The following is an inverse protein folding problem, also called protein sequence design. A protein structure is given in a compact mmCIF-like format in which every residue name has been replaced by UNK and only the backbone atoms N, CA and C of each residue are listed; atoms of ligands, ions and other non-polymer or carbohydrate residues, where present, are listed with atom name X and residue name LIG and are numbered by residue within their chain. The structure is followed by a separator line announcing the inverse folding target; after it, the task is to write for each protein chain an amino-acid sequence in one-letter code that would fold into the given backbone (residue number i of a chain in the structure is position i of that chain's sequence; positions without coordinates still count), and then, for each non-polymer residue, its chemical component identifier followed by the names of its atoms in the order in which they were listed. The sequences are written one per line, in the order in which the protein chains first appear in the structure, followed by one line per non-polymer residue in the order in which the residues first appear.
data_IF_359836801964
#
_entry.id   IF_359836801964
#
_cell.length_a   1.000
_cell.length_b   1.000
_cell.length_c   1.000
_cell.angle_alpha   90.00
_cell.angle_beta   90.00
_cell.angle_gamma   90.00
#
_symmetry.space_group_name_H-M   'P 1'
#
loop_
_entity.id
_entity.type
_entity.pdbx_description
1 polymer ?
#
# COMPACT_ATOMS: atom_id res chain seq x y z
N UNK A 1 3.94 26.19 2.37
CA UNK A 1 4.57 25.77 3.50
C UNK A 1 4.13 24.61 3.69
N UNK A 2 4.87 23.89 4.22
CA UNK A 2 4.69 22.04 4.11
C UNK A 2 4.48 21.97 6.20
N UNK A 3 3.31 21.19 5.96
CA UNK A 3 3.41 20.80 7.51
C UNK A 3 4.09 19.81 7.78
N UNK A 4 4.68 19.65 8.97
CA UNK A 4 5.88 18.76 9.11
C UNK A 4 5.07 17.39 9.39
N UNK A 5 4.82 16.63 8.95
CA UNK A 5 4.07 15.34 8.74
C UNK A 5 4.65 13.92 7.68
N UNK A 6 5.18 12.90 8.21
CA UNK A 6 5.98 11.79 7.76
C UNK A 6 5.80 11.72 6.11
N UNK A 7 7.24 11.79 5.72
CA UNK A 7 7.79 11.82 4.05
C UNK A 7 6.53 11.01 3.97
N UNK A 8 6.35 11.59 2.52
CA UNK A 8 4.53 10.92 1.51
C UNK A 8 5.29 9.54 1.18
N UNK A 9 4.16 8.70 1.19
CA UNK A 9 4.96 7.37 0.28
C UNK A 9 5.09 7.56 -1.24
N UNK A 10 5.89 6.88 -1.73
CA UNK A 10 6.35 6.62 -3.14
C UNK A 10 5.46 6.71 -3.95
N UNK A 11 4.36 6.17 -3.61
CA UNK A 11 3.35 5.99 -4.96
C UNK A 11 2.71 7.58 -4.72
N UNK A 12 2.41 8.34 -3.64
CA UNK A 12 1.92 9.45 -4.03
C UNK A 12 2.88 10.48 -5.04
N UNK A 13 3.74 10.46 -4.92
CA UNK A 13 4.86 11.07 -5.07
C UNK A 13 5.14 10.37 -6.81
N UNK A 14 5.15 9.13 -7.38
CA UNK A 14 4.57 9.00 -8.69
C UNK A 14 3.05 9.26 -9.38
N UNK A 15 2.31 9.05 -8.03
CA UNK A 15 0.54 9.60 -8.81
C UNK A 15 0.45 10.83 -9.34
N UNK A 16 0.82 12.10 -8.51
CA UNK A 16 0.96 12.83 -8.75
C UNK A 16 1.73 13.50 -10.01
N UNK A 17 2.82 12.56 -10.03
CA UNK A 17 3.94 13.34 -11.45
C UNK A 17 2.97 12.92 -12.54
N UNK A 18 2.18 11.51 -13.07
CA UNK A 18 1.70 10.63 -13.81
C UNK A 18 0.61 11.79 -13.83
N UNK A 19 0.21 13.12 -13.27
CA UNK A 19 -1.18 14.02 -13.62
C UNK A 19 -2.55 13.28 -12.67
N UNK A 20 -2.21 12.35 -11.72
CA UNK A 20 -3.16 11.90 -10.63
C UNK A 20 -3.09 12.75 -9.41
N UNK A 21 -4.56 12.76 -8.13
CA UNK A 21 -4.78 13.10 -7.43
C UNK A 21 -4.78 12.96 -5.97
N UNK A 22 -3.85 13.29 -4.97
CA UNK A 22 -3.22 12.32 -3.67
C UNK A 22 -4.10 13.25 -2.52
N UNK A 23 -4.54 12.79 -1.44
CA UNK A 23 -5.17 13.49 -0.38
C UNK A 23 -5.02 12.56 0.80
N UNK A 24 -5.65 13.06 2.20
CA UNK A 24 -5.63 11.94 3.00
C UNK A 24 -6.68 11.19 3.09
N UNK A 25 -6.60 10.22 3.12
CA UNK A 25 -8.04 9.12 3.56
C UNK A 25 -9.18 9.58 4.72
N UNK A 26 -9.96 9.55 4.25
CA UNK A 26 -11.34 9.93 4.66
C UNK A 26 -11.44 8.66 6.60
N UNK A 27 -11.03 7.75 6.26
CA UNK A 27 -11.21 7.09 7.73
C UNK A 27 -10.10 7.13 8.14
N UNK A 28 -9.23 8.02 8.28
CA UNK A 28 -7.48 7.85 8.82
C UNK A 28 -6.69 7.15 8.12
N UNK A 29 -5.91 6.75 9.64
CA UNK A 29 -4.46 5.54 9.17
C UNK A 29 -5.07 4.48 8.50
N UNK A 30 -4.49 3.97 7.52
CA UNK A 30 -3.97 2.48 7.30
C UNK A 30 -2.72 2.17 8.15
N UNK A 31 -3.18 1.18 9.29
CA UNK A 31 -1.86 0.87 9.98
C UNK A 31 -2.30 -0.63 10.70
N UNK A 32 -1.12 -1.64 9.82
CA UNK A 32 -1.35 -3.03 10.07
C UNK A 32 -1.32 -3.98 8.97
N UNK A 33 -1.83 -5.35 9.00
CA UNK A 33 -1.68 -6.47 8.09
C UNK A 33 -2.71 -5.91 6.89
N UNK A 34 -3.15 -5.41 5.96
CA UNK A 34 -4.19 -5.71 5.27
C UNK A 34 -4.04 -6.61 3.90
N UNK A 35 -5.13 -6.94 3.43
CA UNK A 35 -5.72 -7.64 2.74
C UNK A 35 -5.91 -6.63 1.07
N UNK A 36 -5.42 -7.29 0.12
CA UNK A 36 -5.56 -6.32 -0.47
C UNK A 36 -6.06 -7.19 -2.14
N UNK A 37 -6.92 -6.82 -2.55
CA UNK A 37 -7.83 -7.79 -4.09
C UNK A 37 -7.68 -6.97 -5.25
N UNK A 38 -6.26 -8.13 -6.00
CA UNK A 38 -6.25 -7.43 -7.12
C UNK A 38 -7.47 -7.53 -8.49
N UNK A 39 -7.90 -6.49 -9.19
CA UNK A 39 -8.27 -6.51 -10.64
C UNK A 39 -8.20 -8.07 -11.25
N UNK A 40 -9.37 -8.21 -11.73
CA UNK A 40 -9.29 -9.11 -12.63
C UNK A 40 -8.55 -9.09 -13.92
N UNK A 41 -7.41 -9.40 -14.24
CA UNK A 41 -6.68 -9.07 -15.55
C UNK A 41 -5.87 -10.72 -15.78
N UNK A 42 -5.79 -10.67 -17.45
CA UNK A 42 -5.25 -11.66 -18.02
C UNK A 42 -4.04 -11.81 -18.06
N UNK A 43 -3.15 -10.88 -17.83
CA UNK A 43 -1.84 -10.82 -17.13
C UNK A 43 -1.41 -11.83 -15.75
N UNK A 44 -2.83 -11.25 -14.50
CA UNK A 44 -2.50 -11.93 -13.70
C UNK A 44 -2.84 -13.42 -13.15
N UNK A 45 -3.83 -13.46 -14.10
CA UNK A 45 -4.08 -15.41 -14.67
C UNK A 45 -3.28 -15.99 -15.26
N UNK A 46 -2.77 -15.16 -15.67
CA UNK A 46 -1.33 -15.94 -16.76
C UNK A 46 0.01 -16.35 -15.74
N UNK A 47 0.25 -15.32 -14.95
CA UNK A 47 1.06 -15.68 -13.83
C UNK A 47 0.60 -16.55 -12.57
N UNK A 48 -0.41 -17.15 -12.87
CA UNK A 48 -1.43 -17.74 -11.65
C UNK A 48 -1.22 -16.99 -10.07
N UNK A 49 -1.35 -15.40 -10.48
CA UNK A 49 -1.56 -14.92 -8.78
C UNK A 49 -3.05 -15.33 -8.29
N UNK A 50 -2.76 -15.54 -6.85
CA UNK A 50 -3.80 -15.52 -6.03
C UNK A 50 -4.83 -13.91 -6.22
N UNK A 51 -6.51 -13.83 -6.19
CA UNK A 51 -7.10 -12.93 -6.50
C UNK A 51 -6.72 -11.87 -5.28
N UNK A 52 -5.99 -12.32 -4.24
CA UNK A 52 -5.54 -11.02 -3.55
C UNK A 52 -4.25 -11.80 -2.42
N UNK A 53 -4.00 -10.61 -2.08
CA UNK A 53 -2.55 -11.02 -1.22
C UNK A 53 -2.91 -10.10 0.04
N UNK A 54 -2.17 -10.46 1.24
CA UNK A 54 -2.16 -9.73 2.20
C UNK A 54 -0.31 -8.91 2.74
N UNK A 55 -0.51 -7.00 3.02
CA UNK A 55 0.69 -6.35 2.76
C UNK A 55 0.80 -5.59 3.92
N UNK A 56 1.86 -5.43 4.51
CA UNK A 56 1.84 -4.27 5.38
C UNK A 56 1.05 -2.48 4.86
N UNK A 57 0.50 -2.23 5.77
CA UNK A 57 0.24 -0.57 5.60
C UNK A 57 0.78 0.13 6.68
N UNK A 58 0.65 1.31 6.33
CA UNK A 58 1.07 2.39 7.14
C UNK A 58 1.28 3.74 6.16
N UNK A 59 0.05 3.97 6.11
CA UNK A 59 0.07 5.50 5.41
C UNK A 59 -1.25 6.01 6.22
N UNK A 60 -1.14 7.58 6.56
CA UNK A 60 -2.69 8.31 5.85
C UNK A 60 -3.12 8.97 4.76
N UNK A 61 -1.98 9.46 3.74
CA UNK A 61 -2.62 9.57 2.71
C UNK A 61 -2.71 8.49 1.46
N UNK A 62 -3.24 8.71 0.47
CA UNK A 62 -3.70 7.98 -0.14
C UNK A 62 -3.61 8.84 -1.81
N UNK A 63 -3.49 8.07 -2.93
CA UNK A 63 -3.72 8.56 -4.29
C UNK A 63 -5.54 8.81 -4.37
N UNK A 64 -6.08 9.42 -4.65
CA UNK A 64 -7.42 9.58 -4.88
C UNK A 64 -8.26 9.31 -6.21
N UNK A 65 -7.58 9.29 -7.28
CA UNK A 65 -7.64 9.54 -9.11
C UNK A 65 -6.43 9.72 -9.57
N UNK A 66 -6.47 8.62 -10.64
CA UNK A 66 -4.98 8.39 -11.29
C UNK A 66 -6.24 9.23 -13.06
N UNK A 67 -4.92 9.31 -13.89
CA UNK A 67 -5.46 9.84 -14.97
C UNK A 67 -5.82 8.21 -15.91
N UNK A 68 -6.38 8.59 -16.80
CA UNK A 68 -6.63 7.21 -18.46
C UNK A 68 -6.10 6.22 -18.75
N UNK A 69 -4.94 6.40 -18.42
CA UNK A 69 -3.91 5.92 -19.39
C UNK A 69 -2.85 4.91 -17.77
N UNK A 70 -3.29 5.97 -16.68
CA UNK A 70 -3.04 4.61 -15.45
C UNK A 70 -4.20 3.33 -15.55
N UNK A 71 -3.51 1.99 -14.74
CA UNK A 71 -4.48 1.01 -14.42
C UNK A 71 -4.46 0.60 -13.23
N UNK A 72 -5.65 0.88 -12.35
CA UNK A 72 -5.81 0.13 -11.14
C UNK A 72 -5.37 -1.12 -11.38
N UNK A 73 -4.82 -1.78 -10.61
CA UNK A 73 -4.09 -2.93 -10.09
C UNK A 73 -4.81 -3.39 -8.89
N UNK A 74 -4.69 -3.17 -7.90
CA UNK A 74 -5.44 -4.00 -6.65
C UNK A 74 -6.08 -2.63 -5.93
N UNK A 75 -7.05 -3.16 -5.11
CA UNK A 75 -7.99 -2.13 -4.29
C UNK A 75 -8.45 -3.25 -2.64
N UNK A 76 -8.56 -2.28 -1.48
CA UNK A 76 -8.77 -2.92 -0.75
C UNK A 76 -9.82 -2.19 -0.16
N UNK A 77 -10.70 -2.81 1.10
CA UNK A 77 -11.84 -1.90 1.81
C UNK A 77 -11.46 -0.09 2.51
N UNK A 78 -10.13 -0.49 2.57
CA UNK A 78 -9.82 1.17 3.02
C UNK A 78 -9.15 1.76 2.63
N UNK A 79 -8.49 1.55 1.16
CA UNK A 79 -8.08 2.17 0.20
C UNK A 79 -8.52 2.15 -1.04
N UNK A 80 -8.76 2.89 -2.00
CA UNK A 80 -9.20 2.45 -3.21
C UNK A 80 -8.54 2.31 -4.42
N UNK A 81 -7.07 2.49 -4.15
CA UNK A 81 -6.04 2.49 -5.20
C UNK A 81 -4.66 2.05 -4.51
N UNK A 82 -4.79 0.25 -3.91
CA UNK A 82 -3.83 0.11 -3.66
C UNK A 82 -2.43 -0.09 -4.45
N UNK A 83 -2.51 -0.49 -5.64
CA UNK A 83 -1.93 -0.65 -6.97
C UNK A 83 -1.91 -0.10 -8.02
N UNK A 84 -1.37 0.45 -8.78
CA UNK A 84 -1.92 0.81 -10.08
C UNK A 84 -0.36 0.66 -11.34
N UNK A 85 -0.65 0.88 -12.30
CA UNK A 85 0.90 0.35 -13.40
C UNK A 85 0.21 1.81 -14.51
N UNK A 86 1.44 2.26 -15.17
CA UNK A 86 1.20 3.29 -16.10
C UNK A 86 2.03 3.14 -17.43
N UNK A 87 1.38 2.43 -18.20
CA UNK A 87 2.10 1.67 -19.07
C UNK A 87 2.75 0.46 -18.79
N UNK A 88 4.15 0.05 -19.30
CA UNK A 88 4.90 -1.13 -18.65
C UNK A 88 6.09 -0.46 -17.97
N UNK A 89 6.17 0.66 -17.67
CA UNK A 89 7.29 1.17 -17.48
C UNK A 89 7.02 1.55 -15.67
N UNK A 90 5.75 1.76 -15.16
CA UNK A 90 5.88 2.52 -14.40
C UNK A 90 4.65 1.90 -13.28
N UNK A 91 4.80 1.25 -11.65
CA UNK A 91 4.33 0.54 -11.15
C UNK A 91 4.46 1.01 -9.44
N UNK A 92 2.96 1.64 -9.09
CA UNK A 92 2.76 1.99 -7.61
C UNK A 92 2.74 0.93 -6.99
N UNK A 93 2.61 1.21 -5.85
CA UNK A 93 2.25 0.00 -4.22
C UNK A 93 1.98 1.09 -3.55
N UNK A 94 0.95 1.39 -2.28
CA UNK A 94 0.56 1.87 -1.54
C UNK A 94 1.49 1.43 -0.33
N UNK A 95 1.10 -0.25 -0.10
CA UNK A 95 1.63 -1.21 0.85
C UNK A 95 3.24 -0.73 0.74
N UNK A 96 3.75 -1.89 1.79
CA UNK A 96 5.22 -1.87 2.11
C UNK A 96 5.14 -3.66 1.71
N UNK A 97 5.78 -4.00 0.83
CA UNK A 97 6.15 -5.42 0.51
C UNK A 97 7.43 -5.75 0.98
N UNK A 98 8.13 -4.75 1.42
CA UNK A 98 9.76 -4.44 1.84
C UNK A 98 9.56 -4.58 3.43
N UNK A 99 8.41 -4.21 4.06
CA UNK A 99 8.96 -4.11 5.58
C UNK A 99 8.35 -5.47 6.06
N UNK A 100 9.20 -5.56 7.57
CA UNK A 100 8.66 -6.65 8.57
C UNK A 100 7.74 -6.36 9.29
N UNK A 101 7.25 -7.09 10.30
CA UNK A 101 6.26 -6.77 11.63
C UNK A 101 7.39 -5.51 12.62
N UNK A 102 8.23 -6.11 12.58
CA UNK A 102 9.38 -5.34 13.54
C UNK A 102 9.08 -4.13 13.02
N UNK A 103 9.53 -3.73 11.80
CA UNK A 103 9.24 -1.96 11.44
C UNK A 103 7.83 -1.93 11.36
N UNK A 104 7.15 -2.44 11.48
CA UNK A 104 5.82 -1.80 11.31
C UNK A 104 5.44 -1.32 13.00
N UNK A 105 5.95 -2.22 14.35
CA UNK A 105 5.98 -2.34 15.44
C UNK A 105 6.61 -0.96 15.96
N UNK A 106 7.91 -0.90 15.36
CA UNK A 106 9.12 0.66 15.62
C UNK A 106 8.11 1.55 14.96
N UNK A 107 7.32 1.26 14.05
CA UNK A 107 6.26 2.93 13.35
C UNK A 107 4.99 3.23 13.91
N UNK A 108 4.04 2.01 14.22
CA UNK A 108 3.06 2.17 15.28
C UNK A 108 3.90 3.34 16.66
N UNK A 109 4.87 2.80 17.48
CA UNK A 109 5.06 3.44 18.52
C UNK A 109 5.65 4.99 18.46
N UNK A 110 6.18 5.13 17.23
CA UNK A 110 6.55 6.46 16.75
C UNK A 110 5.41 7.22 16.68
N UNK A 111 4.07 7.08 15.41
CA UNK A 111 3.41 7.12 15.13
C UNK A 111 2.40 7.87 16.28
N UNK A 112 2.33 6.60 17.52
CA UNK A 112 1.48 6.61 18.82
C UNK A 112 2.01 7.89 19.95
N UNK A 113 3.72 8.03 19.61
CA UNK A 113 4.41 9.06 20.22
C UNK A 113 4.44 10.39 20.09
N UNK A 114 4.17 10.56 18.43
CA UNK A 114 3.90 11.76 17.80
C UNK A 114 1.95 12.35 18.17
N UNK A 115 1.04 11.87 18.73
CA UNK A 115 -0.29 11.49 19.20
C UNK A 115 -0.78 11.60 17.47
N UNK A 116 0.05 11.08 16.49
CA UNK A 116 -1.03 10.66 15.24
C UNK A 116 -2.01 9.88 15.01
N UNK A 117 -2.01 9.07 16.08
CA UNK A 117 -3.05 8.08 16.55
C UNK A 117 -3.35 7.68 17.73
N UNK A 118 -4.34 7.07 18.27
CA UNK A 118 -4.48 7.06 19.77
C UNK A 118 -3.96 6.13 20.13
N UNK A 119 -3.24 5.64 21.46
CA UNK A 119 -2.25 4.82 22.02
C UNK A 119 -3.31 3.34 22.13
N UNK A 120 -4.92 3.61 22.64
CA UNK A 120 -5.24 2.43 21.94
C UNK A 120 -5.64 1.82 20.72
N UNK A 121 -5.85 2.21 20.01
CA UNK A 121 -5.61 2.04 18.38
C UNK A 121 -4.01 1.20 18.06
N UNK A 122 -3.03 2.04 18.65
CA UNK A 122 -1.78 1.04 18.28
C UNK A 122 -1.43 0.21 18.76
N UNK A 123 -2.12 -0.37 20.47
CA UNK A 123 -1.90 -1.47 20.84
C UNK A 123 -2.92 -2.69 20.68
N UNK A 124 -3.87 -1.77 19.60
CA UNK A 124 -5.15 -2.81 19.09
C UNK A 124 -4.29 -3.41 17.45
N UNK A 125 -3.60 -2.85 17.02
CA UNK A 125 -3.20 -2.90 15.89
C UNK A 125 -1.80 -4.01 16.12
N UNK A 126 -1.19 -3.54 16.93
CA UNK A 126 0.09 -4.59 17.36
C UNK A 126 -0.48 -6.03 17.96
N UNK A 127 -1.40 -6.06 18.54
CA UNK A 127 -2.62 -7.38 18.59
C UNK A 127 -3.05 -8.15 17.43
N UNK A 128 -3.62 -7.48 16.56
CA UNK A 128 -3.69 -8.19 15.12
C UNK A 128 -2.47 -8.63 14.73
N UNK A 129 -1.63 -7.81 14.67
CA UNK A 129 -0.22 -8.23 14.34
C UNK A 129 0.47 -10.01 14.75
N UNK A 130 0.08 -10.21 15.56
CA UNK A 130 0.34 -11.65 16.16
C UNK A 130 -0.05 -12.81 15.12
N UNK A 131 -1.24 -12.61 14.61
CA UNK A 131 -2.23 -13.35 13.74
C UNK A 131 -2.09 -13.38 12.62
N UNK A 132 -1.83 -12.56 11.78
CA UNK A 132 -1.68 -12.26 10.64
C UNK A 132 -0.66 -12.44 9.70
N UNK A 133 0.37 -13.01 9.11
CA UNK A 133 1.37 -12.81 8.16
C UNK A 133 1.51 -11.72 6.90
N UNK A 134 2.30 -10.90 6.59
CA UNK A 134 1.61 -10.58 4.99
C UNK A 134 2.65 -11.35 4.38
N UNK A 135 1.79 -11.81 2.72
CA UNK A 135 2.45 -12.47 1.80
C UNK A 135 3.91 -12.10 1.06
N UNK A 136 4.57 -12.30 1.92
CA UNK A 136 6.14 -11.08 1.73
C UNK A 136 6.64 -11.75 0.14
N UNK A 137 7.12 -13.29 -0.04
CA UNK A 137 7.22 -14.04 -1.34
C UNK A 137 6.69 -13.57 -2.45
N UNK A 138 4.93 -13.86 -1.80
CA UNK A 138 4.40 -13.61 -3.39
C UNK A 138 4.49 -12.04 -3.68
N UNK A 139 4.60 -11.51 -2.84
CA UNK A 139 4.60 -9.63 -3.52
C UNK A 139 5.84 -9.51 -4.31
N UNK A 140 7.19 -10.04 -3.53
CA UNK A 140 8.56 -10.07 -3.88
C UNK A 140 8.60 -10.54 -5.55
N UNK A 141 8.08 -11.68 -5.32
CA UNK A 141 7.84 -12.48 -7.30
C UNK A 141 6.42 -11.45 -7.72
N UNK A 142 5.86 -11.00 -7.43
CA UNK A 142 4.93 -10.29 -8.31
C UNK A 142 6.01 -8.87 -8.69
N UNK A 143 6.83 -8.50 -7.61
CA UNK A 143 7.40 -6.75 -7.97
C UNK A 143 9.21 -7.37 -8.79
N UNK A 144 9.40 -8.17 -8.80
CA UNK A 144 10.30 -9.39 -9.98
C UNK A 144 9.47 -9.34 -10.67
N UNK A 145 8.18 -9.95 -11.46
CA UNK A 145 8.04 -9.92 -12.59
C UNK A 145 7.84 -8.53 -13.37
N UNK A 146 7.13 -7.82 -12.44
CA UNK A 146 7.20 -6.76 -13.13
C UNK A 146 8.88 -6.14 -13.64
N UNK A 147 9.76 -5.88 -13.12
CA UNK A 147 10.85 -5.82 -13.24
C UNK A 147 11.42 -6.06 -14.56
N UNK A 148 10.87 -7.20 -14.77
CA UNK A 148 11.57 -8.49 -15.89
C UNK A 148 10.48 -8.12 -17.18
N UNK A 149 9.25 -6.78 -16.83
CA UNK A 149 8.93 -6.99 -18.13
C UNK A 149 7.70 -7.86 -18.63
N UNK A 150 7.51 -8.96 -17.95
CA UNK A 150 6.15 -9.43 -17.78
C UNK A 150 4.81 -9.73 -16.83
N UNK A 151 4.80 -8.00 -16.55
CA UNK A 151 3.41 -8.07 -15.52
C UNK A 151 2.75 -6.35 -16.63
#
# INVERSE_FOLDING_TARGET
MWPRGLKGSSILILGRAIGGKTGRATEGWDIGITKVHFQTSHIFTSLKMPSSLSIIQCHRDEVKELPRKAEVLARSNHTGIEMFKYGDHIMGIQGHPEYTKDILLHLIDRISNCNFIEESHGEEVKSKLEEVEPDTEAWKKLCTNFLKGRL
#
